data_IF_798809550512
#
_entry.id   IF_798809550512
#
_cell.length_a   1.000
_cell.length_b   1.000
_cell.length_c   1.000
_cell.angle_alpha   90.00
_cell.angle_beta   90.00
_cell.angle_gamma   90.00
#
_symmetry.space_group_name_H-M   'P 1'
#
loop_
_entity.id
_entity.type
_entity.pdbx_description
1 polymer ?
#
# COMPACT_ATOMS: atom_id res chain seq x y z
N UNK A 1 -4.25 -11.14 -9.13
CA UNK A 1 -3.42 -11.02 -8.42
C UNK A 1 -2.09 -11.71 -8.44
N UNK A 2 -1.62 -12.70 -8.41
CA UNK A 2 -0.71 -13.39 -8.89
C UNK A 2 1.00 -12.70 -9.75
N UNK A 3 -0.10 -12.16 -11.22
CA UNK A 3 0.49 -11.93 -12.16
C UNK A 3 1.35 -11.06 -11.58
N UNK A 4 0.73 -9.45 -10.85
CA UNK A 4 1.42 -8.58 -10.60
C UNK A 4 2.21 -8.64 -9.58
N UNK A 5 1.94 -9.75 -8.57
CA UNK A 5 3.12 -9.96 -7.49
C UNK A 5 4.46 -10.68 -8.10
N UNK A 6 4.39 -11.56 -9.22
CA UNK A 6 4.97 -12.33 -9.56
C UNK A 6 5.78 -11.29 -10.62
N UNK A 7 5.43 -10.08 -11.28
CA UNK A 7 5.99 -9.31 -12.06
C UNK A 7 7.00 -7.97 -11.06
N UNK A 8 6.45 -8.00 -9.69
CA UNK A 8 7.06 -6.86 -8.94
C UNK A 8 8.70 -7.41 -8.20
N UNK A 9 8.41 -8.74 -7.96
CA UNK A 9 9.50 -9.94 -7.66
C UNK A 9 10.65 -9.95 -8.81
N UNK A 10 10.41 -10.82 -10.06
CA UNK A 10 11.08 -10.36 -11.04
C UNK A 10 12.13 -8.82 -11.01
N UNK A 11 11.61 -7.98 -10.28
CA UNK A 11 12.52 -6.90 -10.39
C UNK A 11 13.92 -7.21 -9.73
N UNK A 12 14.18 -7.85 -8.54
CA UNK A 12 14.89 -8.34 -7.81
C UNK A 12 15.15 -7.13 -6.75
N UNK A 13 15.00 -6.30 -6.54
CA UNK A 13 14.31 -5.56 -5.62
C UNK A 13 14.67 -5.79 -3.99
N UNK A 14 15.37 -5.27 -3.09
CA UNK A 14 15.32 -5.86 -1.34
C UNK A 14 14.32 -5.42 -0.90
N UNK A 15 13.77 -6.22 -0.19
CA UNK A 15 12.46 -6.03 0.62
C UNK A 15 11.28 -5.17 -0.12
N UNK A 16 11.13 -5.59 -1.31
CA UNK A 16 9.63 -5.77 -2.14
C UNK A 16 8.64 -6.40 -1.57
N UNK A 17 8.09 -5.37 -1.68
CA UNK A 17 6.58 -5.79 -2.19
C UNK A 17 5.39 -4.88 -2.44
N UNK A 18 4.07 -5.06 -2.87
CA UNK A 18 3.09 -4.80 -3.42
C UNK A 18 2.18 -4.33 -2.47
N UNK A 19 2.16 -2.96 -2.08
CA UNK A 19 1.10 -2.74 -0.80
C UNK A 19 -0.33 -2.20 -1.64
N UNK A 20 -0.87 -1.11 0.10
CA UNK A 20 -1.74 -0.26 -0.27
C UNK A 20 -2.87 -0.99 -0.73
N UNK A 21 -3.33 0.26 -1.89
CA UNK A 21 -5.00 -0.30 -2.04
C UNK A 21 -4.83 -1.23 -3.00
N UNK A 22 -3.90 -2.52 -3.78
CA UNK A 22 -4.09 -3.12 -4.45
C UNK A 22 -4.64 -4.46 -3.62
N UNK A 23 -4.08 -4.39 -2.60
CA UNK A 23 -4.50 -5.52 -1.63
C UNK A 23 -6.03 -5.24 -1.05
N UNK A 24 -5.64 -4.00 -0.30
CA UNK A 24 -6.92 -3.73 0.26
C UNK A 24 -8.33 -3.60 -0.05
N UNK A 25 -8.54 -3.20 -1.70
CA UNK A 25 -9.36 -2.93 -2.70
C UNK A 25 -10.22 -4.38 -2.86
N UNK A 26 -8.96 -5.23 -3.03
CA UNK A 26 -9.16 -7.03 -3.36
C UNK A 26 -10.11 -7.53 -2.24
N UNK A 27 -9.89 -7.21 -0.65
CA UNK A 27 -10.44 -7.75 0.22
C UNK A 27 -12.05 -7.07 0.53
N UNK A 28 -12.02 -5.67 0.32
CA UNK A 28 -13.06 -4.99 0.24
C UNK A 28 -14.24 -5.08 -0.37
N UNK A 29 -13.89 -5.18 -1.67
CA UNK A 29 -14.50 -5.68 -2.71
C UNK A 29 -15.07 -7.12 -2.68
N UNK A 30 -14.51 -8.21 -2.23
CA UNK A 30 -15.08 -9.70 -1.75
C UNK A 30 -15.80 -9.40 -0.78
N UNK A 31 -15.53 -8.40 0.34
CA UNK A 31 -16.54 -8.50 1.40
C UNK A 31 -17.76 -7.78 1.32
N UNK A 32 -18.02 -6.83 0.25
CA UNK A 32 -19.10 -6.24 -0.52
C UNK A 32 -19.38 -7.36 -0.99
N UNK A 33 -19.21 -8.43 -1.97
CA UNK A 33 -20.17 -9.16 -2.25
C UNK A 33 -19.97 -9.01 -4.49
N UNK A 34 -18.94 -8.05 -4.60
CA UNK A 34 -18.46 -7.44 -5.75
C UNK A 34 -17.94 -8.78 -6.38
N UNK A 35 -18.43 -8.65 -7.79
CA UNK A 35 -18.41 -10.17 -8.51
C UNK A 35 -16.92 -9.54 -9.48
N UNK A 36 -17.07 -8.45 -9.61
CA UNK A 36 -15.33 -8.41 -10.13
C UNK A 36 -14.76 -7.59 -10.06
N UNK A 37 -13.33 -7.54 -9.82
CA UNK A 37 -12.70 -6.22 -8.97
C UNK A 37 -12.46 -4.87 -9.86
N UNK A 38 -12.88 -4.01 -9.24
CA UNK A 38 -12.54 -2.47 -9.82
C UNK A 38 -11.43 -2.49 -10.55
N UNK A 39 -10.80 -1.54 -11.53
CA UNK A 39 -9.85 -0.86 -11.98
C UNK A 39 -8.88 -0.33 -11.22
N UNK A 40 -7.92 -1.34 -11.01
CA UNK A 40 -6.46 -0.56 -10.10
C UNK A 40 -6.77 1.19 -10.30
N UNK A 41 -6.25 1.59 -9.18
CA UNK A 41 -5.98 3.23 -9.47
C UNK A 41 -4.55 2.81 -9.23
N UNK A 42 -4.03 2.95 -8.83
CA UNK A 42 -2.61 2.56 -8.44
C UNK A 42 -2.35 1.15 -8.24
N UNK A 43 -0.61 0.54 -8.47
CA UNK A 43 -0.52 -0.52 -7.75
C UNK A 43 1.14 -0.02 -7.13
N UNK A 44 1.07 0.19 -6.09
CA UNK A 44 2.22 0.57 -5.34
C UNK A 44 3.46 -0.29 -5.17
N UNK A 45 4.13 -0.59 -5.71
CA UNK A 45 5.24 -1.60 -5.33
C UNK A 45 6.08 -0.77 -4.21
N UNK A 46 6.62 -1.24 -3.17
CA UNK A 46 6.99 -0.76 -2.45
C UNK A 46 8.38 -1.74 -2.28
N UNK A 47 10.00 -1.36 -1.47
CA UNK A 47 10.69 -1.53 -1.57
C UNK A 47 11.78 -0.71 -0.47
N UNK A 48 12.41 -1.38 -0.14
CA UNK A 48 13.79 -0.68 1.09
C UNK A 48 15.23 -0.98 0.54
N UNK A 49 15.80 0.15 -0.10
CA UNK A 49 16.89 0.09 -0.38
C UNK A 49 18.02 1.64 0.44
N UNK A 50 18.74 1.59 1.22
CA UNK A 50 19.44 2.82 2.01
C UNK A 50 20.06 2.94 0.82
N UNK A 51 21.17 1.90 0.44
CA UNK A 51 22.03 1.94 -0.38
C UNK A 51 21.95 2.86 -1.84
N UNK A 52 20.61 2.77 -2.34
CA UNK A 52 20.72 3.98 -3.32
C UNK A 52 18.90 4.56 -3.21
N UNK A 53 19.15 5.41 -2.67
CA UNK A 53 17.56 6.67 -2.72
C UNK A 53 17.41 7.53 -3.57
N UNK A 54 18.33 7.77 -4.68
CA UNK A 54 17.84 8.19 -5.52
C UNK A 54 16.43 8.02 -6.80
N UNK A 55 15.59 8.98 -6.89
CA UNK A 55 14.34 9.23 -7.44
C UNK A 55 14.42 8.38 -8.66
N UNK A 56 15.19 8.63 -9.63
CA UNK A 56 15.65 8.36 -11.18
C UNK A 56 15.42 6.62 -11.06
N UNK A 57 16.09 5.95 -10.29
CA UNK A 57 15.82 4.39 -9.82
C UNK A 57 14.51 4.29 -9.66
N UNK A 58 13.68 4.73 -9.09
CA UNK A 58 12.41 4.57 -8.83
C UNK A 58 11.27 4.65 -10.03
N UNK A 59 11.86 5.72 -10.79
CA UNK A 59 11.38 6.13 -11.62
C UNK A 59 11.42 4.76 -13.25
N UNK A 60 12.68 4.37 -13.28
CA UNK A 60 13.05 3.41 -14.14
C UNK A 60 12.59 2.29 -14.15
N UNK A 61 12.19 1.60 -12.70
CA UNK A 61 11.40 0.31 -12.71
C UNK A 61 10.37 0.69 -12.72
N UNK A 62 9.59 1.48 -12.55
CA UNK A 62 8.49 2.27 -12.92
C UNK A 62 8.34 1.90 -14.23
N UNK A 63 9.06 2.60 -15.35
CA UNK A 63 8.85 2.14 -16.83
C UNK A 63 9.09 1.05 -17.32
N UNK A 64 9.62 0.35 -16.50
CA UNK A 64 10.51 -1.05 -16.86
C UNK A 64 9.29 -1.69 -17.00
N UNK A 65 8.61 -1.98 -15.52
CA UNK A 65 7.09 -2.53 -15.30
C UNK A 65 6.18 -1.77 -16.31
N UNK A 66 6.20 -0.85 -16.25
CA UNK A 66 5.11 0.06 -17.63
C UNK A 66 5.17 -0.66 -18.75
N UNK A 67 6.36 -1.18 -19.13
CA UNK A 67 6.69 -1.49 -20.17
C UNK A 67 6.60 -3.08 -20.75
N UNK A 68 6.74 -3.80 -20.00
CA UNK A 68 6.38 -5.30 -19.32
C UNK A 68 5.19 -6.15 -18.95
N UNK A 69 3.93 -4.46 -18.62
CA UNK A 69 2.97 -4.68 -17.94
C UNK A 69 1.92 -3.25 -18.18
N UNK A 70 1.47 -3.03 -19.57
CA UNK A 70 1.12 -1.29 -20.04
C UNK A 70 -0.61 -1.32 -19.28
N UNK A 71 -1.41 -2.55 -18.60
CA UNK A 71 -2.39 -2.42 -18.51
C UNK A 71 -2.48 -2.44 -16.74
N UNK A 72 -1.31 -1.96 -16.13
CA UNK A 72 -1.31 -2.10 -14.64
C UNK A 72 -1.03 -0.86 -14.21
N UNK A 73 -1.17 0.24 -13.62
CA UNK A 73 -0.93 1.47 -13.68
C UNK A 73 0.11 1.64 -11.59
N UNK A 74 1.60 1.24 -12.41
CA UNK A 74 2.72 1.09 -11.38
C UNK A 74 2.80 2.49 -10.72
N UNK A 75 2.86 2.10 -9.40
CA UNK A 75 3.87 3.42 -8.65
C UNK A 75 4.87 2.73 -7.49
N UNK A 76 6.22 3.07 -7.72
CA UNK A 76 7.35 2.18 -7.48
C UNK A 76 7.72 3.83 -6.38
N UNK A 77 8.28 2.40 -5.17
CA UNK A 77 8.46 4.00 -4.34
C UNK A 77 9.62 3.66 -3.41
N UNK A 78 11.08 3.85 -3.05
CA UNK A 78 12.03 3.22 -2.54
C UNK A 78 11.51 4.14 -0.59
N UNK A 79 11.15 3.00 0.09
CA UNK A 79 10.79 3.60 1.53
C UNK A 79 12.24 4.02 2.15
N UNK A 80 13.05 4.12 1.68
CA UNK A 80 14.28 4.71 2.52
C UNK A 80 14.15 6.03 2.74
N UNK A 81 13.64 6.35 1.99
CA UNK A 81 13.67 7.59 1.44
C UNK A 81 12.06 8.76 2.05
N UNK A 82 11.52 7.72 1.88
CA UNK A 82 9.72 8.43 2.72
C UNK A 82 9.68 8.84 3.79
N UNK A 83 10.78 8.87 4.62
CA UNK A 83 10.34 9.24 5.95
C UNK A 83 10.85 11.02 5.97
N UNK A 84 11.82 11.47 5.23
CA UNK A 84 11.79 12.74 4.84
C UNK A 84 10.73 13.32 4.50
N UNK A 85 10.37 13.04 3.14
CA UNK A 85 8.37 13.39 3.03
C UNK A 85 7.67 13.63 3.82
N UNK A 86 7.85 12.69 4.85
CA UNK A 86 6.76 12.53 5.91
C UNK A 86 7.25 13.15 7.39
N UNK A 87 8.15 13.55 7.47
CA UNK A 87 8.87 14.50 8.45
C UNK A 87 9.17 13.42 10.10
N UNK A 88 9.35 12.43 9.34
CA UNK A 88 9.32 11.10 10.11
C UNK A 88 11.55 10.93 10.29
N UNK A 89 11.46 9.95 11.32
CA UNK A 89 12.89 9.35 11.46
C UNK A 89 13.44 8.61 10.18
N UNK A 90 14.16 8.34 9.92
CA UNK A 90 14.58 7.30 8.91
C UNK A 90 13.98 5.97 9.22
N UNK A 91 13.30 5.04 8.09
CA UNK A 91 12.58 4.34 8.84
C UNK A 91 14.13 2.84 8.12
N UNK A 92 13.90 1.86 9.04
CA UNK A 92 15.20 0.93 9.00
C UNK A 92 14.67 -0.33 7.99
N UNK A 93 13.71 -0.21 7.54
CA UNK A 93 12.61 -1.37 6.41
C UNK A 93 11.45 -1.02 6.06
N UNK A 94 11.04 -1.40 5.12
CA UNK A 94 9.87 -1.53 4.14
C UNK A 94 8.62 -2.02 5.57
N UNK A 95 8.55 -2.73 6.67
CA UNK A 95 7.51 -3.16 8.04
C UNK A 95 7.34 -1.93 8.48
N UNK A 96 8.65 -1.28 8.60
CA UNK A 96 8.78 0.00 9.77
C UNK A 96 8.26 1.41 9.28
N UNK A 97 8.28 1.24 7.82
CA UNK A 97 8.29 2.22 6.58
C UNK A 97 6.39 2.24 6.28
N UNK A 98 5.68 0.78 6.39
CA UNK A 98 4.20 0.59 6.79
C UNK A 98 3.56 1.05 7.92
N UNK A 99 4.07 1.19 8.75
CA UNK A 99 3.33 1.39 10.44
C UNK A 99 3.56 3.69 10.54
N UNK A 100 3.79 4.13 9.18
CA UNK A 100 3.65 5.37 8.87
C UNK A 100 2.73 5.79 8.17
N UNK A 101 1.85 4.41 7.64
CA UNK A 101 1.55 5.07 6.75
C UNK A 101 -0.14 5.69 7.38
N UNK A 102 -1.04 5.88 6.37
CA UNK A 102 -2.28 7.02 7.15
C UNK A 102 -3.08 5.73 7.67
N UNK A 103 -3.78 4.55 7.67
CA UNK A 103 -4.36 3.38 8.38
C UNK A 103 -4.28 2.45 8.14
N UNK A 104 -4.40 1.73 9.64
CA UNK A 104 -4.27 0.44 9.51
C UNK A 104 -4.71 -0.67 8.23
N UNK A 105 -5.49 -0.59 7.84
CA UNK A 105 -5.92 -1.25 6.45
C UNK A 105 -5.73 -1.19 5.70
N UNK A 106 -4.92 0.09 5.27
CA UNK A 106 -4.09 0.23 4.35
C UNK A 106 -2.16 0.00 4.67
N UNK A 107 -1.85 -0.09 5.60
CA UNK A 107 -0.76 -0.25 6.01
C UNK A 107 -0.51 -1.97 6.16
N UNK A 108 -0.45 -2.84 5.08
CA UNK A 108 -0.67 -3.90 4.20
C UNK A 108 0.08 -4.06 2.86
N UNK A 109 0.89 -5.24 2.98
CA UNK A 109 1.41 -5.69 1.45
C UNK A 109 1.43 -7.02 1.24
N UNK A 110 1.51 -7.48 0.03
CA UNK A 110 1.96 -8.79 -0.19
C UNK A 110 3.05 -8.84 -1.20
N UNK A 111 3.32 -10.41 -1.21
CA UNK A 111 4.76 -10.90 -2.52
C UNK A 111 4.37 -12.01 -2.63
N UNK A 112 4.87 -12.70 -4.20
CA UNK A 112 4.94 -13.62 -4.14
C UNK A 112 5.86 -14.35 -3.31
N UNK A 113 5.81 -15.68 -2.98
CA UNK A 113 6.77 -16.34 -2.61
C UNK A 113 6.42 -18.06 -3.60
N UNK A 114 6.88 -18.06 -4.26
CA UNK A 114 6.51 -19.10 -4.91
C UNK A 114 5.22 -19.24 -5.42
N UNK A 115 4.01 -20.23 -4.95
CA UNK A 115 3.00 -20.34 -5.72
C UNK A 115 2.29 -19.73 -4.30
N UNK A 116 2.76 -19.16 -3.30
CA UNK A 116 2.08 -18.71 -1.92
C UNK A 116 1.90 -17.02 -2.23
N UNK A 117 1.43 -16.54 -1.48
CA UNK A 117 1.28 -15.22 -1.08
C UNK A 117 1.67 -14.75 0.30
N UNK A 118 2.99 -14.06 0.50
CA UNK A 118 3.16 -14.09 1.72
C UNK A 118 2.73 -12.55 2.03
N UNK A 119 2.02 -12.44 3.07
CA UNK A 119 1.67 -10.86 3.75
C UNK A 119 2.61 -10.09 5.01
N UNK A 120 2.33 -9.20 4.91
CA UNK A 120 3.36 -8.02 5.39
C UNK A 120 2.03 -6.89 6.26
N UNK A 121 1.79 -7.46 7.46
CA UNK A 121 0.47 -6.65 7.98
C UNK A 121 1.17 -5.87 9.56
N UNK A 122 2.13 -4.69 9.29
CA UNK A 122 2.37 -4.43 11.05
C UNK A 122 1.54 -4.42 12.01
N UNK A 123 -0.07 -4.17 11.81
CA UNK A 123 -1.14 -3.82 12.57
C UNK A 123 -1.87 -5.06 12.54
N UNK A 124 -1.78 -6.17 11.97
CA UNK A 124 -2.28 -7.74 11.95
C UNK A 124 -3.50 -7.10 10.49
N UNK A 125 -4.65 -7.86 10.59
CA UNK A 125 -5.39 -7.74 9.77
C UNK A 125 -6.86 -7.76 10.16
N UNK A 126 -6.86 -7.48 11.03
CA UNK A 126 -8.36 -7.66 11.45
C UNK A 126 -9.04 -6.21 11.33
N UNK A 127 -8.99 -4.72 11.06
CA UNK A 127 -9.18 -4.13 10.91
C UNK A 127 -9.68 -4.20 9.49
N UNK A 128 -8.85 -4.07 8.20
CA UNK A 128 -8.80 -5.05 6.78
C UNK A 128 -10.10 -5.86 6.68
N UNK A 129 -10.09 -6.75 7.35
CA UNK A 129 -11.42 -7.28 7.78
C UNK A 129 -12.71 -7.59 8.28
N UNK A 130 -12.45 -6.27 9.39
CA UNK A 130 -13.68 -6.09 10.23
C UNK A 130 -14.11 -4.35 9.56
N UNK A 131 -13.53 -4.48 8.02
CA UNK A 131 -14.29 -3.55 7.12
C UNK A 131 -13.69 -1.85 8.15
N UNK A 132 -13.04 -1.76 8.80
CA UNK A 132 -12.95 -0.53 9.85
C UNK A 132 -11.48 -0.04 9.20
N UNK A 133 -11.76 1.51 8.82
CA UNK A 133 -10.51 2.79 8.29
C UNK A 133 -10.39 3.32 9.56
N UNK A 134 -9.10 2.96 10.57
CA UNK A 134 -9.09 4.06 11.47
C UNK A 134 -7.35 4.32 11.50
N UNK A 135 -6.75 5.89 11.96
CA UNK A 135 -5.26 5.98 11.88
C UNK A 135 -4.45 4.65 12.38
N UNK A 136 -2.84 4.90 11.79
CA UNK A 136 -2.27 4.29 12.51
C UNK A 136 -1.84 5.15 13.97
N UNK A 137 -0.80 4.32 14.49
CA UNK A 137 -0.43 5.51 15.83
C UNK A 137 0.65 6.55 15.60
N UNK A 138 1.16 6.57 14.33
CA UNK A 138 1.85 7.80 13.36
C UNK A 138 0.53 8.68 13.18
N UNK A 139 -0.44 8.67 12.45
CA UNK A 139 -1.30 9.39 12.42
C UNK A 139 -2.58 9.76 13.42
N UNK A 140 -2.35 9.03 14.50
CA UNK A 140 -3.29 9.23 15.48
C UNK A 140 -2.77 11.08 16.19
N UNK A 141 -1.53 11.19 15.82
CA UNK A 141 -1.04 12.44 16.13
C UNK A 141 -1.30 13.59 14.79
N UNK A 142 -1.06 12.79 13.40
CA UNK A 142 -1.48 14.39 12.80
C UNK A 142 -3.08 13.35 11.89
N UNK A 143 -4.33 13.62 12.94
CA UNK A 143 -5.32 13.89 13.09
C UNK A 143 -6.05 14.53 11.83
N UNK A 144 -5.59 16.19 11.33
CA UNK A 144 -6.13 16.93 10.13
C UNK A 144 -5.68 16.44 9.20
N UNK A 145 -4.43 15.55 9.10
CA UNK A 145 -4.60 14.80 7.53
C UNK A 145 -4.84 14.00 7.32
N UNK A 146 -5.05 12.80 8.42
CA UNK A 146 -5.73 11.72 8.04
C UNK A 146 -7.32 12.06 7.62
N UNK A 147 -8.24 13.25 8.38
CA UNK A 147 -9.53 14.03 7.98
C UNK A 147 -9.43 14.19 6.67
N UNK A 148 -8.84 15.00 6.13
CA UNK A 148 -8.38 15.22 4.83
C UNK A 148 -8.36 14.61 4.00
N UNK A 149 -7.69 13.26 4.10
CA UNK A 149 -6.85 12.07 3.13
C UNK A 149 -8.72 11.15 2.96
N UNK A 150 -9.43 11.00 4.20
CA UNK A 150 -10.43 10.67 4.16
C UNK A 150 -11.61 11.09 3.32
N UNK A 151 -11.79 12.40 3.85
CA UNK A 151 -12.93 13.31 2.32
C UNK A 151 -12.53 12.94 0.54
N UNK A 152 -10.70 13.26 0.21
CA UNK A 152 -10.30 12.73 -0.67
C UNK A 152 -10.46 11.86 -1.13
N UNK A 153 -10.57 10.59 -0.23
CA UNK A 153 -10.64 9.07 -0.78
C UNK A 153 -12.43 8.78 -0.80
N UNK A 154 -12.91 9.15 0.06
CA UNK A 154 -14.29 8.91 -0.20
C UNK A 154 -14.66 7.74 -0.34
N UNK A 155 -14.11 6.46 0.23
CA UNK A 155 -14.03 4.95 0.60
C UNK A 155 -15.48 4.72 0.12
N UNK A 156 -16.08 5.16 1.43
CA UNK A 156 -17.72 4.83 1.58
C UNK A 156 -18.55 5.08 0.17
N UNK A 157 -18.22 5.48 -0.17
CA UNK A 157 -18.90 5.65 -1.67
C UNK A 157 -19.11 4.59 -2.47
N UNK A 158 -17.96 3.87 -2.52
CA UNK A 158 -17.83 2.39 -2.92
C UNK A 158 -18.03 1.68 -2.32
N UNK A 159 -17.33 1.92 -0.84
CA UNK A 159 -17.65 0.37 0.29
C UNK A 159 -18.16 0.94 1.13
N UNK A 160 -19.99 0.68 1.31
CA UNK A 160 -20.94 1.72 2.05
C UNK A 160 -20.75 0.77 3.64
N UNK A 161 -20.04 -0.03 3.92
CA UNK A 161 -20.00 -0.98 5.10
C UNK A 161 -18.99 -0.14 5.98
N UNK A 162 -18.10 0.10 5.05
CA UNK A 162 -16.84 0.38 6.05
C UNK A 162 -17.19 1.63 7.42
N UNK A 163 -16.98 1.05 8.34
CA UNK A 163 -16.54 2.05 9.86
C UNK A 163 -15.42 2.93 9.92
N UNK A 164 -15.66 4.06 9.84
CA UNK A 164 -14.80 5.50 9.58
C UNK A 164 -14.40 5.92 10.70
N UNK A 165 -13.30 5.80 11.50
CA UNK A 165 -12.97 6.19 12.92
C UNK A 165 -12.32 7.61 13.14
N UNK A 166 -12.84 8.22 13.52
CA UNK A 166 -12.45 9.49 13.93
C UNK A 166 -11.97 10.68 12.78
N UNK A 167 -13.69 10.17 11.99
CA UNK A 167 -13.83 11.37 11.12
C UNK A 167 -14.11 12.75 11.64
N UNK A 168 -14.51 12.72 12.54
CA UNK A 168 -15.21 13.83 13.32
C UNK A 168 -14.29 14.44 13.82
#
# INVERSE_FOLDING_TARGET
MMRVLRAAAAQGLPDCWVGAGFIRNAVWDTLHGFSSPGAYADVDVVFFDASDTRRERDEGIEADLATGYPDVPWSVRNQARMHARNGDAPYADTRNALRHWPERCTAIAARASGDWIELLAPFGVDDLVGLIVRPTPAFALKMNVYRERLKEKNWQARWPHLQVIGSN
#
